data_IF_674401466180
#
_entry.id   IF_674401466180
#
_cell.length_a   1.000
_cell.length_b   1.000
_cell.length_c   1.000
_cell.angle_alpha   90.00
_cell.angle_beta   90.00
_cell.angle_gamma   90.00
#
_symmetry.space_group_name_H-M   'P 1'
#
loop_
_entity.id
_entity.type
_entity.pdbx_description
1 polymer ?
#
# COMPACT_ATOMS: atom_id res chain seq x y z
N UNK A 1 -38.01 23.01 5.79
CA UNK A 1 -37.06 23.82 4.49
C UNK A 1 -35.80 24.05 5.45
N UNK A 2 -36.24 25.24 6.06
CA UNK A 2 -34.46 25.79 7.07
C UNK A 2 -33.46 24.47 6.86
N UNK A 3 -33.86 23.17 7.47
CA UNK A 3 -32.56 22.39 7.67
C UNK A 3 -32.52 21.49 6.72
N UNK A 4 -33.24 21.58 5.39
CA UNK A 4 -32.94 21.36 4.23
C UNK A 4 -31.99 22.10 3.23
N UNK A 5 -32.28 23.53 3.49
CA UNK A 5 -31.45 24.28 2.41
C UNK A 5 -29.78 24.47 3.47
N UNK A 6 -29.70 24.24 4.87
CA UNK A 6 -28.58 24.57 5.49
C UNK A 6 -27.72 23.58 4.62
N UNK A 7 -28.28 21.92 4.70
CA UNK A 7 -27.54 20.83 4.21
C UNK A 7 -27.58 21.03 2.36
N UNK A 8 -28.18 21.19 1.84
CA UNK A 8 -28.00 21.93 0.62
C UNK A 8 -26.74 22.53 0.31
N UNK A 9 -26.63 23.85 1.05
CA UNK A 9 -25.50 24.67 1.08
C UNK A 9 -24.48 24.22 1.34
N UNK A 10 -24.37 23.11 2.83
CA UNK A 10 -23.14 22.57 2.87
C UNK A 10 -22.79 21.78 2.10
N UNK A 11 -23.58 20.87 1.21
CA UNK A 11 -23.36 20.17 0.00
C UNK A 11 -22.01 20.96 -0.83
N UNK A 12 -22.96 22.22 -0.98
CA UNK A 12 -22.60 22.93 -2.34
C UNK A 12 -20.80 23.78 -1.83
N UNK A 13 -21.02 24.07 -0.56
CA UNK A 13 -19.42 24.31 -0.28
C UNK A 13 -18.70 23.17 -0.32
N UNK A 14 -18.90 22.33 0.23
CA UNK A 14 -18.08 21.11 0.22
C UNK A 14 -17.66 20.35 -1.00
N UNK A 15 -18.69 20.70 -2.38
CA UNK A 15 -18.47 19.98 -3.86
C UNK A 15 -17.58 21.70 -4.12
N UNK A 16 -18.10 22.84 -4.05
CA UNK A 16 -17.15 24.11 -4.36
C UNK A 16 -16.21 23.71 -3.80
N UNK A 17 -15.23 24.12 -2.43
CA UNK A 17 -14.34 23.96 -1.74
C UNK A 17 -13.17 22.73 -1.40
N UNK A 18 -14.04 21.10 -2.28
CA UNK A 18 -13.45 19.98 -2.24
C UNK A 18 -13.19 19.45 -3.95
N UNK A 19 -13.65 20.41 -4.97
CA UNK A 19 -13.56 20.11 -6.19
C UNK A 19 -11.69 19.94 -6.34
N UNK A 20 -11.16 19.03 -6.39
CA UNK A 20 -9.75 19.07 -7.15
C UNK A 20 -9.44 18.45 -8.60
N UNK A 21 -8.93 19.25 -9.67
CA UNK A 21 -8.42 18.49 -10.74
C UNK A 21 -7.61 17.23 -10.30
N UNK A 22 -6.98 16.80 -11.08
CA UNK A 22 -5.81 15.92 -11.48
C UNK A 22 -4.54 16.61 -11.47
N UNK A 23 -3.62 16.12 -10.99
CA UNK A 23 -2.33 16.91 -10.91
C UNK A 23 -1.45 15.97 -11.87
N UNK A 24 -0.93 17.37 -12.94
CA UNK A 24 0.48 16.73 -14.17
C UNK A 24 1.56 15.69 -13.40
N UNK A 25 1.01 14.50 -13.72
CA UNK A 25 1.96 13.63 -14.02
C UNK A 25 3.94 14.31 -13.82
N UNK A 26 4.00 15.24 -14.77
CA UNK A 26 5.40 15.90 -15.00
C UNK A 26 5.94 16.89 -13.97
N UNK A 27 4.58 17.41 -13.49
CA UNK A 27 5.16 18.18 -12.17
C UNK A 27 5.47 17.69 -11.41
N UNK A 28 4.64 16.55 -10.87
CA UNK A 28 4.70 15.51 -9.40
C UNK A 28 6.00 14.91 -9.61
N UNK A 29 6.47 14.38 -10.88
CA UNK A 29 7.76 14.03 -11.11
C UNK A 29 9.10 14.93 -10.54
N UNK A 30 8.77 16.03 -11.53
CA UNK A 30 10.06 16.90 -10.87
C UNK A 30 9.93 17.27 -9.47
N UNK A 31 8.73 17.15 -8.64
CA UNK A 31 8.72 17.18 -7.21
C UNK A 31 9.13 16.38 -6.35
N UNK A 32 8.93 14.98 -6.45
CA UNK A 32 8.72 13.94 -5.76
C UNK A 32 10.23 13.02 -6.57
N UNK A 33 10.38 12.93 -8.10
CA UNK A 33 11.59 12.12 -8.39
C UNK A 33 12.90 12.15 -8.20
N UNK A 34 13.51 12.86 -7.27
CA UNK A 34 14.43 12.77 -6.65
C UNK A 34 15.51 11.62 -6.54
N UNK A 35 16.82 11.80 -6.73
CA UNK A 35 17.58 10.62 -6.27
C UNK A 35 17.47 10.29 -4.89
N UNK A 36 17.19 8.73 -5.19
CA UNK A 36 17.71 7.69 -5.72
C UNK A 36 16.86 7.11 -6.43
N UNK A 37 15.68 7.65 -6.99
CA UNK A 37 14.29 7.72 -8.00
C UNK A 37 14.96 7.06 -9.28
N UNK A 38 14.51 5.98 -9.82
CA UNK A 38 14.47 5.57 -11.41
C UNK A 38 13.31 5.54 -11.79
N UNK A 39 13.49 4.80 -13.34
CA UNK A 39 11.82 4.37 -14.21
C UNK A 39 12.50 3.29 -14.45
N UNK A 40 11.59 2.10 -14.74
CA UNK A 40 11.96 1.40 -15.76
C UNK A 40 10.50 1.07 -16.68
N UNK A 41 10.32 0.55 -17.75
CA UNK A 41 9.22 0.08 -18.66
C UNK A 41 9.18 -1.24 -18.82
N UNK A 42 7.55 -1.87 -17.55
CA UNK A 42 6.98 -2.80 -17.48
C UNK A 42 5.79 -3.12 -17.89
N UNK A 43 5.97 -4.01 -19.18
CA UNK A 43 4.45 -4.16 -19.68
C UNK A 43 3.71 -2.61 -20.30
N UNK A 44 4.50 -1.71 -21.12
CA UNK A 44 4.15 -0.64 -21.39
C UNK A 44 4.10 0.29 -20.15
N UNK A 45 4.18 -0.05 -19.21
CA UNK A 45 3.71 1.03 -18.08
C UNK A 45 5.10 1.49 -17.25
N UNK A 46 5.63 2.94 -17.41
CA UNK A 46 6.56 3.47 -16.98
C UNK A 46 7.00 3.57 -14.78
N UNK A 47 7.21 2.27 -14.66
CA UNK A 47 7.32 2.27 -13.45
C UNK A 47 8.33 2.95 -12.60
N UNK A 48 7.86 4.00 -11.33
CA UNK A 48 8.88 4.46 -10.59
C UNK A 48 9.10 3.44 -9.36
N UNK A 49 10.22 3.58 -9.53
CA UNK A 49 10.65 2.75 -8.18
C UNK A 49 12.18 3.16 -7.27
N UNK A 50 12.92 2.87 -6.31
CA UNK A 50 13.70 2.65 -5.75
C UNK A 50 15.02 1.86 -5.56
N UNK A 51 16.17 1.81 -5.38
CA UNK A 51 16.85 0.84 -5.31
C UNK A 51 18.20 1.46 -4.43
N UNK A 52 18.20 0.66 -3.61
CA UNK A 52 19.23 1.14 -2.27
C UNK A 52 19.85 -0.15 -1.82
N UNK A 53 21.37 0.29 -0.81
CA UNK A 53 22.37 -0.68 -1.42
C UNK A 53 22.46 -1.78 -1.62
N UNK A 54 23.13 -2.82 -0.91
CA UNK A 54 23.69 -3.50 -2.04
C UNK A 54 23.28 -5.26 -1.28
N UNK A 55 23.60 -6.66 -1.60
CA UNK A 55 23.49 -7.81 -0.79
C UNK A 55 22.04 -8.68 -1.41
N UNK A 56 22.05 -9.57 -0.05
CA UNK A 56 20.18 -9.94 -0.23
C UNK A 56 19.49 -9.05 -0.77
N UNK A 57 18.17 -9.51 -2.00
CA UNK A 57 17.24 -8.49 -2.06
C UNK A 57 15.98 -8.04 -0.96
N UNK A 58 15.95 -7.22 -0.69
CA UNK A 58 14.47 -7.20 -0.41
C UNK A 58 13.23 -6.41 -1.25
N UNK A 59 12.45 -6.81 -1.61
CA UNK A 59 11.42 -6.10 -2.24
C UNK A 59 10.05 -5.60 -1.06
N UNK A 60 9.69 -4.08 -1.05
CA UNK A 60 8.98 -4.17 -0.43
C UNK A 60 7.69 -3.39 -1.59
N UNK A 61 6.46 -3.62 -0.80
CA UNK A 61 4.94 -3.33 -1.56
C UNK A 61 4.43 -2.44 -0.68
N UNK A 62 4.19 -1.37 -0.74
CA UNK A 62 3.28 -0.14 -0.45
C UNK A 62 1.84 -0.27 -0.19
N UNK A 63 0.84 0.16 0.67
CA UNK A 63 -0.19 -0.14 0.54
C UNK A 63 -1.48 0.81 -0.26
N UNK A 64 -2.69 0.64 -0.33
CA UNK A 64 -3.32 1.01 -0.85
C UNK A 64 -3.64 2.67 -0.34
N UNK A 65 -3.49 3.54 -1.02
CA UNK A 65 -3.71 5.11 -1.23
C UNK A 65 -2.14 5.67 -0.79
N UNK A 66 -1.11 5.03 -0.61
CA UNK A 66 0.07 5.07 -0.25
C UNK A 66 1.08 5.26 -1.42
N UNK A 67 2.07 5.26 -1.31
CA UNK A 67 3.43 5.36 -2.79
C UNK A 67 4.41 4.37 -1.86
N UNK A 68 5.46 4.54 -3.03
CA UNK A 68 6.94 3.63 -2.36
C UNK A 68 7.54 4.67 -0.84
N UNK A 69 7.46 5.60 -0.77
CA UNK A 69 8.13 6.30 0.21
C UNK A 69 7.52 6.46 1.31
N UNK A 70 6.23 5.46 2.10
CA UNK A 70 5.70 4.84 3.38
C UNK A 70 7.37 3.25 3.32
N UNK A 71 8.07 3.58 2.75
CA UNK A 71 9.03 2.58 2.87
C UNK A 71 10.61 3.34 3.67
N UNK A 72 10.87 4.23 3.11
CA UNK A 72 11.86 5.62 3.39
C UNK A 72 12.71 4.69 4.39
N UNK A 73 11.95 5.09 5.80
CA UNK A 73 12.45 4.82 6.97
C UNK A 73 13.32 2.93 7.08
N UNK A 74 12.42 2.47 7.07
CA UNK A 74 12.67 0.81 6.64
C UNK A 74 14.12 1.02 5.09
N UNK A 75 13.91 1.51 4.22
CA UNK A 75 14.37 1.44 3.33
C UNK A 75 16.29 1.80 3.56
N UNK A 76 16.04 2.90 4.13
CA UNK A 76 17.49 3.43 4.98
C UNK A 76 17.82 2.73 6.13
N UNK A 77 17.23 1.96 6.91
CA UNK A 77 18.04 0.70 7.89
C UNK A 77 18.49 -0.55 7.52
N UNK A 78 17.66 -1.31 6.16
CA UNK A 78 17.65 -2.28 5.85
C UNK A 78 19.48 -2.02 4.94
N UNK A 79 18.93 -1.24 3.71
CA UNK A 79 20.19 -1.33 2.60
C UNK A 79 21.41 -0.70 3.23
N UNK A 80 21.94 -0.85 4.81
CA UNK A 80 22.92 -0.96 5.61
C UNK A 80 23.60 -2.57 5.06
N UNK A 81 23.00 -3.30 4.65
CA UNK A 81 22.89 -4.79 5.00
C UNK A 81 22.49 -5.48 3.25
N UNK A 82 21.43 -5.08 3.15
CA UNK A 82 20.91 -5.64 1.66
C UNK A 82 20.36 -4.50 0.39
N UNK A 83 20.09 -5.45 -0.65
CA UNK A 83 19.75 -4.54 -1.66
C UNK A 83 18.27 -4.10 -1.43
N UNK A 84 17.60 -3.11 -1.32
CA UNK A 84 16.57 -2.51 -0.98
C UNK A 84 15.89 -2.36 -2.16
N UNK A 85 14.41 -2.55 -2.90
CA UNK A 85 13.49 -2.27 -4.45
C UNK A 85 12.37 -1.69 -3.72
N UNK A 86 11.81 -0.78 -3.90
CA UNK A 86 10.62 -0.24 -3.45
C UNK A 86 10.14 0.20 -4.29
N UNK A 87 9.17 0.24 -4.95
CA UNK A 87 8.53 0.74 -6.12
C UNK A 87 6.76 1.43 -5.80
N UNK A 88 6.73 1.55 -7.06
CA UNK A 88 4.78 2.48 -6.78
C UNK A 88 4.06 1.25 -7.81
N UNK A 89 3.02 0.70 -7.05
CA UNK A 89 2.23 0.04 -8.05
C UNK A 89 1.45 0.60 -8.61
N UNK A 90 0.77 -0.35 -9.81
CA UNK A 90 -0.08 0.52 -10.63
C UNK A 90 -1.27 1.27 -9.95
N UNK A 91 -1.24 2.31 -10.85
CA UNK A 91 -2.40 2.90 -9.97
C UNK A 91 -1.98 3.99 -8.78
N UNK A 92 -0.82 4.00 -8.35
CA UNK A 92 -0.10 4.72 -7.37
C UNK A 92 1.33 5.57 -7.31
N UNK A 93 1.19 6.66 -6.09
CA UNK A 93 2.69 7.01 -6.90
C UNK A 93 3.08 8.27 -7.84
N UNK A 94 4.32 7.95 -8.27
CA UNK A 94 4.75 8.57 -9.44
C UNK A 94 4.04 7.29 -11.17
N UNK A 95 4.20 5.88 -10.73
CA UNK A 95 3.80 5.24 -11.74
C UNK A 95 2.68 4.88 -12.70
N UNK A 96 1.61 5.78 -11.80
CA UNK A 96 0.01 5.89 -12.58
C UNK A 96 -0.30 4.77 -12.85
N UNK A 97 -2.11 5.18 -13.66
CA UNK A 97 -2.79 3.85 -13.81
C UNK A 97 -2.33 3.08 -15.06
N UNK A 98 -2.73 1.93 -14.32
CA UNK A 98 -2.05 1.17 -15.66
C UNK A 98 -3.08 0.83 -16.85
N UNK A 99 -2.60 1.00 -18.25
CA UNK A 99 -3.40 0.76 -19.53
C UNK A 99 -4.12 0.01 -19.55
N UNK A 100 -4.39 -1.23 -18.92
CA UNK A 100 -4.64 -2.74 -18.90
C UNK A 100 -5.87 -2.95 -17.92
N UNK A 101 -5.83 -1.59 -17.07
CA UNK A 101 -6.79 -2.08 -15.90
C UNK A 101 -6.63 -2.73 -15.10
N UNK A 102 -5.33 -3.76 -14.89
CA UNK A 102 -5.36 -5.19 -14.04
C UNK A 102 -4.83 -4.57 -12.13
N UNK A 103 -5.72 -4.23 -11.22
CA UNK A 103 -5.93 -4.38 -10.65
C UNK A 103 -6.22 -5.31 -9.58
N UNK A 104 -7.25 -6.47 -9.62
CA UNK A 104 -6.66 -7.33 -8.36
C UNK A 104 -5.61 -7.52 -8.15
N UNK A 105 -5.68 -8.64 -6.69
CA UNK A 105 -4.05 -8.41 -6.25
C UNK A 105 -3.28 -9.64 -6.99
N UNK A 106 -3.88 -11.14 -7.44
CA UNK A 106 -3.76 -12.07 -8.56
C UNK A 106 -2.35 -11.63 -9.41
N UNK A 107 -3.66 -10.20 -10.02
CA UNK A 107 -3.18 -9.41 -11.25
C UNK A 107 -2.17 -8.50 -11.15
N UNK A 108 -1.74 -8.16 -9.70
CA UNK A 108 -0.87 -6.88 -9.14
C UNK A 108 -0.01 -7.87 -8.76
N UNK A 109 0.30 -8.93 -8.72
CA UNK A 109 1.51 -10.08 -8.41
C UNK A 109 1.83 -10.62 -9.66
N UNK A 110 1.43 -11.05 -10.46
CA UNK A 110 1.73 -10.70 -11.89
C UNK A 110 2.63 -10.06 -12.21
N UNK A 111 2.13 -8.37 -12.38
CA UNK A 111 2.69 -7.25 -12.77
C UNK A 111 4.21 -7.28 -11.72
N UNK A 112 4.09 -7.66 -10.52
CA UNK A 112 5.31 -7.28 -9.94
C UNK A 112 6.40 -8.52 -10.65
N UNK A 113 5.83 -9.30 -11.16
CA UNK A 113 6.89 -10.56 -11.50
C UNK A 113 7.77 -9.66 -12.72
N UNK A 114 6.95 -9.28 -13.77
CA UNK A 114 7.03 -8.88 -14.33
C UNK A 114 8.29 -7.69 -14.37
N UNK A 115 7.87 -7.08 -13.52
CA UNK A 115 8.68 -5.78 -13.08
C UNK A 115 9.87 -6.49 -12.42
N UNK A 116 9.87 -7.65 -11.51
CA UNK A 116 11.01 -8.51 -10.95
C UNK A 116 11.86 -8.99 -11.90
N UNK A 117 11.78 -9.66 -13.02
CA UNK A 117 11.64 -9.77 -14.43
C UNK A 117 12.32 -8.95 -14.98
N UNK A 118 12.06 -7.86 -15.10
CA UNK A 118 12.88 -6.36 -16.06
C UNK A 118 13.60 -5.95 -15.43
N UNK A 119 14.17 -5.56 -13.80
CA UNK A 119 15.09 -5.71 -13.21
C UNK A 119 16.20 -7.00 -12.85
N UNK A 120 15.86 -7.96 -13.58
CA UNK A 120 17.05 -9.12 -13.42
C UNK A 120 16.93 -9.58 -12.09
N UNK A 121 15.76 -9.67 -10.84
CA UNK A 121 15.95 -10.31 -9.80
C UNK A 121 15.95 -11.54 -10.14
N UNK A 122 16.67 -12.13 -8.96
CA UNK A 122 16.72 -13.68 -8.73
C UNK A 122 15.57 -14.14 -7.34
N UNK A 123 16.17 -15.15 -6.75
CA UNK A 123 15.22 -14.74 -5.59
C UNK A 123 15.46 -14.31 -4.48
N UNK A 124 14.57 -13.07 -3.82
CA UNK A 124 14.16 -12.40 -3.17
C UNK A 124 13.15 -12.52 -1.64
N UNK A 125 13.51 -11.53 -0.99
CA UNK A 125 12.57 -11.56 0.21
C UNK A 125 11.22 -10.85 -0.39
N UNK A 126 10.23 -11.09 0.22
CA UNK A 126 9.21 -9.96 -0.38
C UNK A 126 8.43 -9.38 0.48
N UNK A 127 8.48 -8.25 0.92
CA UNK A 127 7.20 -7.66 1.75
C UNK A 127 6.50 -6.48 0.96
N UNK A 128 5.43 -6.60 2.50
CA UNK A 128 4.12 -5.58 1.77
C UNK A 128 2.86 -5.46 2.87
N UNK A 129 2.66 -4.13 3.01
CA UNK A 129 2.10 -3.85 3.72
C UNK A 129 0.21 -3.78 3.25
N UNK A 130 -0.90 -3.81 3.78
CA UNK A 130 -2.12 -3.54 3.75
C UNK A 130 -2.23 -4.13 2.70
N UNK A 131 -2.51 -3.35 1.06
CA UNK A 131 -2.95 -3.86 -0.02
C UNK A 131 -1.53 -4.59 -0.87
N UNK A 132 -0.27 -3.53 -0.52
CA UNK A 132 1.28 -4.42 -0.58
C UNK A 132 0.93 -6.00 -0.28
N UNK A 133 0.80 -6.18 0.97
CA UNK A 133 0.58 -7.45 1.70
C UNK A 133 -0.25 -8.59 0.57
N UNK A 134 -1.15 -8.17 0.62
CA UNK A 134 -2.43 -9.00 -0.48
C UNK A 134 -1.38 -9.60 -1.49
N UNK A 135 -1.14 -8.28 -2.43
CA UNK A 135 0.02 -8.58 -3.32
C UNK A 135 1.21 -9.70 -3.36
N UNK A 136 1.88 -9.20 -1.99
CA UNK A 136 3.35 -10.23 -1.70
C UNK A 136 2.87 -11.54 -1.00
N UNK A 137 1.64 -11.92 -0.87
CA UNK A 137 1.15 -13.23 -0.45
C UNK A 137 1.04 -14.44 -1.18
N UNK A 138 -0.43 -13.62 -2.79
CA UNK A 138 -0.22 -13.81 -4.01
C UNK A 138 0.37 -14.04 -4.73
N UNK A 139 1.63 -13.36 -4.39
CA UNK A 139 3.20 -13.54 -5.32
C UNK A 139 3.90 -14.98 -4.52
N UNK A 140 3.90 -14.94 -3.08
CA UNK A 140 4.51 -16.42 -2.68
C UNK A 140 3.85 -17.19 -3.13
N UNK A 141 2.21 -17.66 -3.60
CA UNK A 141 1.46 -18.61 -4.29
C UNK A 141 1.75 -18.83 -5.38
N UNK A 142 1.98 -17.64 -5.98
CA UNK A 142 1.94 -17.70 -8.14
C UNK A 142 3.47 -18.14 -8.40
N UNK A 143 4.70 -17.44 -7.94
CA UNK A 143 6.17 -18.01 -7.76
C UNK A 143 6.35 -18.07 -6.42
N UNK A 144 6.50 -19.21 -5.55
CA UNK A 144 7.38 -19.59 -4.87
C UNK A 144 8.78 -19.81 -4.74
N UNK A 145 8.75 -20.22 -5.89
CA UNK A 145 10.48 -20.17 -6.28
C UNK A 145 11.70 -18.85 -6.89
N UNK A 146 11.01 -17.75 -6.44
CA UNK A 146 11.23 -16.74 -6.48
C UNK A 146 11.13 -15.90 -5.14
N UNK A 147 10.49 -16.51 -4.32
CA UNK A 147 10.58 -15.81 -2.64
C UNK A 147 11.48 -16.79 -2.03
N UNK A 148 12.50 -16.03 -1.16
CA UNK A 148 13.34 -16.50 -0.05
C UNK A 148 12.14 -16.49 1.30
N UNK A 149 11.59 -15.36 1.75
CA UNK A 149 11.14 -14.99 2.58
C UNK A 149 9.96 -14.42 2.62
N UNK A 150 9.04 -14.41 3.51
CA UNK A 150 7.80 -13.40 3.03
C UNK A 150 7.18 -12.40 4.26
N UNK A 151 6.94 -11.42 4.00
CA UNK A 151 6.52 -10.39 5.03
C UNK A 151 5.50 -9.42 5.53
N UNK A 152 4.50 -9.86 5.78
CA UNK A 152 3.20 -9.30 5.66
C UNK A 152 3.01 -8.49 6.80
N UNK A 153 3.23 -7.11 6.78
CA UNK A 153 2.81 -5.64 7.73
C UNK A 153 1.01 -5.67 7.10
N UNK A 154 0.39 -5.93 8.60
CA UNK A 154 -0.99 -5.26 8.65
C UNK A 154 -1.35 -5.84 7.28
N UNK A 155 -1.39 -6.55 6.89
CA UNK A 155 -1.70 -6.93 5.58
C UNK A 155 -3.49 -7.43 5.43
N UNK A 156 -3.80 -6.75 4.04
CA UNK A 156 -5.03 -7.58 3.34
C UNK A 156 -5.10 -8.61 2.98
N UNK A 157 -6.64 -8.86 2.57
CA UNK A 157 -6.87 -10.42 1.37
C UNK A 157 -7.98 -11.48 2.26
N UNK A 158 -7.77 -11.08 3.67
CA UNK A 158 -8.48 -12.14 4.14
C UNK A 158 -10.05 -11.44 4.44
N UNK A 159 -11.36 -12.65 3.94
CA UNK A 159 -12.67 -12.03 4.10
C UNK A 159 -12.75 -11.51 5.51
N UNK A 160 -13.35 -10.10 5.35
CA UNK A 160 -13.59 -9.36 6.53
C UNK A 160 -15.16 -9.75 7.36
N UNK A 161 -15.45 -9.73 8.54
CA UNK A 161 -16.32 -10.06 9.24
C UNK A 161 -17.11 -8.37 9.12
N UNK A 162 -16.31 -7.63 9.55
CA UNK A 162 -16.14 -5.79 9.86
C UNK A 162 -16.74 -5.06 8.61
N UNK A 163 -18.02 -4.05 8.51
CA UNK A 163 -18.33 -3.94 7.35
C UNK A 163 -17.43 -2.85 7.12
N UNK A 164 -16.93 -2.45 5.51
CA UNK A 164 -16.05 -2.08 5.21
C UNK A 164 -16.27 0.07 5.17
N UNK A 165 -15.40 0.22 5.60
CA UNK A 165 -15.36 1.62 6.28
C UNK A 165 -16.13 2.44 4.90
N UNK A 166 -17.12 4.01 5.21
CA UNK A 166 -18.25 4.50 4.35
C UNK A 166 -16.94 4.65 3.58
N UNK A 167 -15.69 5.18 3.64
CA UNK A 167 -15.35 6.00 2.64
C UNK A 167 -14.88 5.53 1.71
N UNK A 168 -14.42 3.36 1.75
CA UNK A 168 -14.31 2.65 0.91
C UNK A 168 -15.57 2.28 0.15
N UNK A 169 -16.81 2.49 0.14
CA UNK A 169 -18.05 2.01 0.16
C UNK A 169 -18.42 2.99 -0.76
N UNK A 170 -18.67 4.20 -0.32
CA UNK A 170 -18.61 5.37 -1.51
C UNK A 170 -17.88 5.13 -2.86
N UNK A 171 -16.37 5.31 -2.54
CA UNK A 171 -15.94 4.61 -3.94
C UNK A 171 -15.71 3.75 -4.43
N UNK A 172 -16.47 2.68 -4.10
CA UNK A 172 -16.71 1.78 -4.47
C UNK A 172 -17.92 2.03 -5.77
N UNK A 173 -18.65 2.35 -5.02
CA UNK A 173 -20.25 2.67 -5.54
C UNK A 173 -20.34 3.50 -7.07
N UNK A 174 -20.75 2.45 -7.94
CA UNK A 174 -21.32 2.79 -8.97
C UNK A 174 -21.79 4.36 -9.96
N UNK A 175 -22.91 4.77 -8.76
CA UNK A 175 -23.03 6.16 -9.22
C UNK A 175 -22.36 7.38 -8.06
N UNK A 176 -21.90 7.24 -6.91
CA UNK A 176 -21.20 8.02 -6.19
C UNK A 176 -19.51 7.92 -6.23
N UNK A 177 -18.97 6.84 -6.86
CA UNK A 177 -17.70 6.95 -7.02
C UNK A 177 -17.16 7.90 -8.10
N UNK A 178 -17.84 7.92 -9.09
CA UNK A 178 -17.44 8.95 -10.65
C UNK A 178 -17.98 10.40 -10.16
N UNK A 179 -17.99 10.64 -9.19
CA UNK A 179 -18.83 11.90 -8.81
C UNK A 179 -17.72 12.11 -7.69
N UNK A 180 -17.24 11.20 -6.67
CA UNK A 180 -16.30 11.82 -5.13
C UNK A 180 -15.22 11.53 -5.77
N UNK A 181 -14.37 10.84 -6.77
CA UNK A 181 -13.24 11.17 -7.47
C UNK A 181 -13.03 12.81 -7.50
N UNK A 182 -13.69 13.81 -8.11
CA UNK A 182 -13.42 14.85 -8.37
C UNK A 182 -13.77 15.51 -6.87
N UNK A 183 -14.19 15.30 -5.45
CA UNK A 183 -14.09 16.04 -4.46
C UNK A 183 -13.83 15.22 -3.64
N UNK A 184 -12.21 16.03 -3.52
CA UNK A 184 -11.54 15.11 -2.49
C UNK A 184 -10.98 16.19 -1.54
N UNK A 185 -11.28 17.19 -0.38
CA UNK A 185 -10.75 17.85 0.52
C UNK A 185 -9.77 17.44 1.44
N UNK A 186 -8.59 18.65 1.09
CA UNK A 186 -7.24 17.97 1.96
C UNK A 186 -7.42 17.19 3.05
N UNK A 187 -8.17 17.71 3.95
CA UNK A 187 -8.77 17.29 5.47
C UNK A 187 -9.05 16.63 5.27
N UNK A 188 -9.84 15.47 4.45
CA UNK A 188 -10.63 13.95 4.56
C UNK A 188 -9.72 13.45 4.34
N UNK A 189 -8.86 13.53 3.88
CA UNK A 189 -7.27 12.18 3.27
C UNK A 189 -6.56 12.69 4.66
N UNK A 190 -6.31 13.76 5.07
CA UNK A 190 -5.48 14.24 6.65
C UNK A 190 -6.10 13.52 7.68
N UNK A 191 -7.52 13.34 7.65
CA UNK A 191 -8.23 12.32 8.67
C UNK A 191 -8.01 11.03 8.72
N UNK A 192 -8.31 10.70 7.33
CA UNK A 192 -8.05 9.29 6.81
C UNK A 192 -6.89 8.78 7.05
N UNK A 193 -5.48 9.79 7.14
CA UNK A 193 -4.18 9.38 7.71
C UNK A 193 -4.18 9.21 9.07
N UNK A 194 -4.54 10.52 9.56
CA UNK A 194 -4.66 9.92 11.24
C UNK A 194 -5.04 8.60 11.66
N UNK A 195 -6.18 8.28 11.10
CA UNK A 195 -6.90 7.07 11.45
C UNK A 195 -5.62 5.70 11.36
N UNK A 196 -4.81 6.32 10.34
CA UNK A 196 -4.00 4.53 10.29
C UNK A 196 -2.61 4.79 11.24
N UNK A 197 -2.62 5.70 12.04
CA UNK A 197 -1.66 5.50 13.16
C UNK A 197 -2.33 5.55 14.41
N UNK A 198 -1.46 4.51 15.17
CA UNK A 198 -1.68 4.04 16.58
C UNK A 198 -1.13 5.48 17.48
N UNK A 199 -0.29 6.27 17.10
CA UNK A 199 -0.21 7.62 18.00
C UNK A 199 -0.13 8.98 16.64
N UNK A 200 -1.53 9.74 16.70
CA UNK A 200 -1.62 10.17 15.36
C UNK A 200 -0.39 11.58 15.50
N UNK A 201 -0.35 11.76 16.74
CA UNK A 201 0.80 13.15 16.40
C UNK A 201 2.35 13.06 15.87
N UNK A 202 2.49 11.48 15.23
CA UNK A 202 3.13 11.21 14.63
C UNK A 202 3.56 11.54 13.22
N UNK A 203 2.22 11.91 12.76
CA UNK A 203 1.99 11.75 11.51
C UNK A 203 2.28 13.48 10.62
N UNK A 204 3.22 13.70 10.04
CA UNK A 204 3.80 14.91 9.91
C UNK A 204 2.68 15.73 8.65
N UNK A 205 2.56 17.28 8.81
CA UNK A 205 2.18 17.69 7.10
C UNK A 205 2.86 17.03 6.01
N UNK A 206 3.88 17.17 6.16
CA UNK A 206 4.93 16.73 4.98
C UNK A 206 4.18 15.42 4.42
N UNK A 207 3.73 14.28 5.64
CA UNK A 207 3.24 12.72 5.05
C UNK A 207 1.95 12.74 4.32
N UNK A 208 1.37 13.59 4.85
CA UNK A 208 -0.22 14.06 4.24
C UNK A 208 -0.38 14.96 3.26
N UNK A 209 0.96 16.14 2.77
CA UNK A 209 0.71 16.93 1.57
C UNK A 209 1.54 15.64 0.42
N UNK A 210 2.35 14.91 0.87
CA UNK A 210 2.96 13.96 -0.23
C UNK A 210 1.81 12.62 -0.55
N UNK A 211 1.11 12.43 0.43
CA UNK A 211 0.22 11.09 0.20
C UNK A 211 -0.63 12.27 -0.84
N UNK A 212 -1.29 13.16 -0.42
CA UNK A 212 -2.37 13.71 -0.63
C UNK A 212 -2.21 14.38 -2.13
N UNK A 213 -1.02 14.61 -2.90
CA UNK A 213 -0.88 14.95 -3.98
C UNK A 213 -0.03 14.32 -5.13
N UNK A 214 0.01 12.85 -4.72
CA UNK A 214 0.69 11.87 -5.18
C UNK A 214 -1.13 10.97 -5.24
N UNK A 215 -1.60 10.60 -4.58
CA UNK A 215 -3.18 10.64 -5.03
C UNK A 215 -3.74 10.90 -5.97
N UNK A 216 -3.93 12.72 -5.88
CA UNK A 216 -4.21 13.10 -7.19
C UNK A 216 -3.02 13.20 -8.47
N UNK A 217 -2.68 12.45 -8.71
CA UNK A 217 -2.01 12.34 -9.66
C UNK A 217 -2.65 11.51 -11.19
N UNK A 218 -2.75 12.49 -12.03
CA UNK A 218 -3.86 11.99 -13.11
C UNK A 218 -3.82 10.45 -13.07
N UNK A 219 -5.41 10.33 -13.12
CA UNK A 219 -5.39 8.77 -13.02
C UNK A 219 -5.64 7.77 -11.83
N UNK A 220 -4.63 7.81 -11.25
CA UNK A 220 -4.76 7.55 -9.41
C UNK A 220 -5.90 7.23 -9.29
N UNK A 221 -6.41 8.38 -8.90
CA UNK A 221 -7.88 8.40 -7.84
C UNK A 221 -8.91 7.15 -8.78
N UNK A 222 -8.97 7.05 -10.30
CA UNK A 222 -9.61 6.31 -11.25
C UNK A 222 -9.17 4.63 -10.58
N UNK A 223 -7.64 4.81 -10.78
CA UNK A 223 -7.50 3.24 -10.41
C UNK A 223 -7.82 2.60 -9.16
N UNK A 224 -7.62 3.58 -8.19
CA UNK A 224 -7.97 3.30 -6.98
C UNK A 224 -9.81 2.88 -6.83
N UNK A 225 -10.35 3.82 -7.41
CA UNK A 225 -11.65 3.57 -7.38
C UNK A 225 -12.15 1.62 -8.27
N UNK A 226 -11.42 1.64 -9.35
CA UNK A 226 -11.38 0.16 -10.33
C UNK A 226 -11.10 -0.59 -8.99
N UNK A 227 -10.00 -0.73 -8.51
CA UNK A 227 -9.53 -1.91 -7.35
C UNK A 227 -10.51 -1.60 -6.27
N UNK A 228 -10.88 -0.95 -5.89
CA UNK A 228 -11.98 -0.44 -4.43
C UNK A 228 -13.12 -1.60 -5.14
N UNK A 229 -13.46 -1.61 -6.58
CA UNK A 229 -14.60 -2.53 -7.02
C UNK A 229 -14.36 -3.67 -7.08
N UNK A 230 -13.23 -4.71 -7.19
CA UNK A 230 -12.49 -5.73 -7.33
C UNK A 230 -12.89 -6.54 -6.25
N UNK A 231 -13.79 -7.48 -6.22
CA UNK A 231 -14.29 -8.45 -5.18
C UNK A 231 -12.88 -9.77 -4.74
N UNK A 232 -13.25 -10.34 -3.37
CA UNK A 232 -12.65 -11.49 -3.07
C UNK A 232 -12.23 -12.55 -4.15
N UNK A 233 -10.60 -13.14 -4.32
CA UNK A 233 -10.60 -14.14 -5.32
C UNK A 233 -10.50 -15.18 -4.64
N UNK A 234 -10.77 -15.56 -3.38
CA UNK A 234 -10.88 -16.97 -2.70
C UNK A 234 -9.61 -17.57 -2.78
N UNK A 235 -8.07 -17.07 -2.84
CA UNK A 235 -6.75 -17.19 -3.23
C UNK A 235 -6.48 -17.86 -1.49
N UNK A 236 -7.36 -16.98 -0.52
CA UNK A 236 -6.89 -17.00 0.15
C UNK A 236 -6.70 -18.66 1.53
N UNK A 237 -7.64 -18.91 0.81
CA UNK A 237 -7.98 -20.73 0.79
C UNK A 237 -6.22 -21.64 0.92
N UNK A 238 -5.61 -20.75 -0.45
CA UNK A 238 -4.54 -21.02 -0.48
C UNK A 238 -3.23 -20.94 0.47
N UNK A 239 -3.63 -20.37 1.64
CA UNK A 239 -2.58 -19.75 2.31
C UNK A 239 -1.36 -20.93 3.05
N UNK A 240 -2.09 -22.11 3.04
CA UNK A 240 -1.36 -22.95 3.48
C UNK A 240 -0.29 -23.70 2.63
N UNK A 241 -0.02 -23.31 1.14
CA UNK A 241 1.00 -23.86 0.55
C UNK A 241 2.16 -22.84 0.01
N UNK A 242 2.34 -21.50 1.37
CA UNK A 242 3.13 -20.92 1.54
C UNK A 242 4.05 -21.46 2.64
N UNK A 243 5.19 -21.99 1.89
CA UNK A 243 6.75 -22.51 2.60
C UNK A 243 7.66 -21.86 3.71
N UNK A 244 7.58 -20.95 2.60
CA UNK A 244 8.75 -19.55 2.64
C UNK A 244 9.00 -19.54 3.76
N UNK A 245 9.92 -19.10 5.22
CA UNK A 245 9.67 -18.29 6.50
C UNK A 245 8.64 -17.21 6.45
N UNK A 246 7.99 -17.10 7.22
CA UNK A 246 6.90 -16.08 6.89
C UNK A 246 7.05 -15.23 8.44
N UNK A 247 7.23 -13.97 7.97
CA UNK A 247 7.34 -12.64 9.33
C UNK A 247 5.65 -12.27 9.24
N UNK A 248 4.74 -12.33 10.16
CA UNK A 248 3.48 -11.44 9.78
C UNK A 248 4.00 -10.28 11.49
N UNK A 249 3.63 -8.87 10.84
CA UNK A 249 3.59 -7.93 11.56
C UNK A 249 2.42 -6.98 11.46
N UNK A 250 2.20 -6.53 13.28
CA UNK A 250 1.09 -5.93 13.11
C UNK A 250 0.74 -5.14 14.58
N UNK A 251 0.53 -3.75 14.16
CA UNK A 251 0.16 -2.68 14.81
C UNK A 251 -0.49 -2.73 15.97
N UNK A 252 -0.69 -3.02 16.92
CA UNK A 252 -1.58 -3.52 18.31
C UNK A 252 -2.94 -2.48 18.46
N UNK A 253 -2.85 -1.19 17.89
CA UNK A 253 -3.58 -0.10 17.59
C UNK A 253 -4.17 -0.18 16.14
N UNK A 254 -4.06 -0.80 15.07
CA UNK A 254 -4.54 -0.90 13.99
C UNK A 254 -5.97 -1.16 13.85
N UNK A 255 -6.88 -0.02 13.51
CA UNK A 255 -8.14 0.39 13.62
C UNK A 255 -8.53 0.26 11.81
N UNK A 256 -7.60 -0.15 10.61
CA UNK A 256 -7.73 -0.44 9.57
C UNK A 256 -8.30 -1.50 9.36
N UNK A 257 -7.46 -2.68 9.60
CA UNK A 257 -7.28 -4.17 9.84
C UNK A 257 -7.12 -4.48 11.31
N UNK A 258 -7.71 -5.36 11.67
CA UNK A 258 -8.20 -5.53 13.29
C UNK A 258 -6.31 -6.54 13.48
N UNK A 259 -5.88 -6.04 14.71
CA UNK A 259 -4.90 -7.47 14.96
C UNK A 259 -5.26 -8.56 15.06
N UNK A 260 -6.34 -9.15 14.88
CA UNK A 260 -7.09 -11.09 15.21
C UNK A 260 -6.70 -11.58 13.69
N UNK A 261 -6.66 -10.15 12.52
CA UNK A 261 -6.36 -11.20 11.18
C UNK A 261 -4.47 -11.55 11.28
N UNK A 262 -4.25 -10.79 11.83
CA UNK A 262 -2.71 -11.27 12.11
C UNK A 262 -2.32 -12.38 12.43
N UNK A 263 -3.18 -12.94 13.46
CA UNK A 263 -3.47 -14.25 14.24
C UNK A 263 -3.50 -15.17 13.29
N UNK A 264 -4.80 -14.89 12.52
CA UNK A 264 -5.39 -15.82 11.38
C UNK A 264 -4.33 -16.51 10.20
N UNK A 265 -3.48 -15.00 9.65
CA UNK A 265 -2.62 -14.78 8.79
C UNK A 265 -1.77 -16.00 9.86
N UNK A 266 -1.42 -15.90 10.86
CA UNK A 266 -0.46 -16.74 11.75
C UNK A 266 -0.32 -18.49 11.45
N UNK A 267 -1.98 -18.15 11.87
CA UNK A 267 -2.74 -20.05 11.96
C UNK A 267 -2.54 -20.35 10.24
N UNK A 268 -2.81 -19.79 9.21
CA UNK A 268 -3.08 -20.15 8.28
C UNK A 268 -1.41 -20.51 7.45
N UNK A 269 -1.03 -19.70 7.36
CA UNK A 269 0.81 -20.10 6.84
C UNK A 269 1.59 -21.00 8.27
N UNK A 270 1.78 -21.95 7.14
CA UNK A 270 2.68 -23.16 7.98
C UNK A 270 4.02 -22.48 8.98
N UNK A 271 4.77 -21.74 8.20
CA UNK A 271 6.00 -21.63 8.28
C UNK A 271 5.62 -20.00 9.70
N UNK A 272 4.86 -19.39 9.37
CA UNK A 272 4.79 -18.23 9.90
C UNK A 272 4.63 -17.77 11.23
N UNK A 273 5.53 -16.78 11.76
CA UNK A 273 5.53 -15.76 13.16
C UNK A 273 5.27 -14.82 13.19
N UNK A 274 4.24 -14.27 14.25
CA UNK A 274 3.62 -12.84 14.30
C UNK A 274 4.21 -11.83 15.30
N UNK A 275 4.41 -10.89 14.88
CA UNK A 275 4.79 -10.11 16.29
C UNK A 275 4.04 -8.87 16.08
N UNK A 276 3.56 -8.16 17.28
CA UNK A 276 2.91 -7.44 17.53
C UNK A 276 3.60 -6.26 17.75
N UNK A 277 3.34 -5.03 17.23
CA UNK A 277 4.20 -3.86 17.00
C UNK A 277 3.40 -3.10 18.28
N UNK A 278 3.42 -3.18 19.40
CA UNK A 278 2.97 -2.22 20.38
C UNK A 278 3.40 -0.34 20.54
N UNK A 279 2.42 0.25 20.72
CA UNK A 279 1.19 1.44 20.02
C UNK A 279 1.14 1.67 19.14
N UNK A 280 1.58 1.01 17.73
CA UNK A 280 1.90 1.29 16.20
C UNK A 280 0.25 1.12 16.34
N UNK A 281 0.27 2.04 14.69
CA UNK A 281 -0.92 1.77 13.82
C UNK A 281 -0.54 0.50 12.77
N UNK A 282 -1.94 1.07 11.19
CA UNK A 282 -1.54 0.26 10.35
C UNK A 282 -0.15 0.66 9.51
N UNK A 283 0.15 1.96 9.87
CA UNK A 283 1.19 2.35 9.12
C UNK A 283 2.76 2.33 9.94
N UNK A 284 2.84 1.53 10.55
CA UNK A 284 3.56 1.18 11.32
C UNK A 284 4.79 0.82 10.64
N UNK A 285 5.32 1.22 9.84
CA UNK A 285 6.77 0.97 8.88
C UNK A 285 6.76 2.87 8.93
N UNK A 286 6.46 3.33 8.92
CA UNK A 286 6.17 4.77 8.91
C UNK A 286 6.49 5.88 9.78
N UNK A 287 5.35 4.92 11.41
CA UNK A 287 5.06 5.84 12.36
C UNK A 287 6.37 5.37 13.30
N UNK A 288 7.10 4.52 13.15
CA UNK A 288 8.13 4.35 14.03
C UNK A 288 8.89 3.23 13.23
N UNK A 289 9.91 3.45 11.95
CA UNK A 289 10.54 2.85 11.42
C UNK A 289 11.71 1.82 11.97
N UNK A 290 12.10 2.84 13.39
CA UNK A 290 13.14 1.51 14.19
C UNK A 290 12.51 0.77 14.66
N UNK A 291 11.57 0.83 15.39
CA UNK A 291 11.04 -0.61 16.21
C UNK A 291 9.75 -1.59 15.28
N UNK A 292 9.49 -1.08 14.06
CA UNK A 292 8.73 -2.37 12.98
C UNK A 292 9.76 -2.87 12.41
N UNK A 293 10.74 -1.91 12.03
CA UNK A 293 12.10 -3.10 11.09
C UNK A 293 12.90 -4.29 12.17
N UNK A 294 12.93 -4.05 12.88
CA UNK A 294 13.74 -4.60 14.10
C UNK A 294 13.62 -6.10 14.44
N UNK A 295 11.97 -6.61 14.00
CA UNK A 295 11.67 -8.11 13.70
C UNK A 295 12.37 -8.31 12.49
N UNK A 296 12.33 -7.97 11.64
CA UNK A 296 12.61 -7.43 9.89
C UNK A 296 13.71 -8.04 10.05
N UNK A 297 14.83 -7.51 10.55
CA UNK A 297 16.40 -7.85 10.81
C UNK A 297 16.65 -9.11 11.32
N UNK A 298 15.97 -9.97 12.10
CA UNK A 298 16.32 -10.78 12.78
C UNK A 298 15.69 -11.70 11.87
N UNK A 299 14.82 -12.00 11.31
CA UNK A 299 14.18 -12.60 10.36
C UNK A 299 14.81 -12.90 9.41
N UNK A 300 16.07 -12.01 8.58
CA UNK A 300 16.53 -11.87 7.66
C UNK A 300 18.02 -12.21 7.89
N UNK A 301 18.72 -12.17 9.19
CA UNK A 301 20.29 -12.85 9.63
C UNK A 301 19.65 -14.18 10.08
N UNK A 302 19.35 -14.50 9.74
CA UNK A 302 18.23 -16.13 10.26
C UNK A 302 19.04 -16.96 8.20
#
# INVERSE_FOLDING_TARGET
MRRLAIGALATLVVLATGFRPDRDPLALEARYATPPSKFVEVDGLRVHYRDRGAGPTVLLVHGGSASLFSWEGWAALLALHHRVITLDMPGHGLTGPDPKARYAPAEMAEFLDAFASALRLGRFTIGGQSMGGDVAWHYAIQHPERVERLILVDANGLPRLEPRPMGSRIRASSVLGPVVRWVTPRFIVASALRDTYGDPSRLTEAVVDRDYELMLRDGNREATRTRFAEGEDGMDARLGEIHVPTLVLWGDRDQVILPKYGEEFRARIPRAELFLLRGLGHMSMEEDPVASVAPVLRLLDR
#
